data_IF_512074303152
#
_entry.id   IF_512074303152
#
_cell.length_a   1.000
_cell.length_b   1.000
_cell.length_c   1.000
_cell.angle_alpha   90.00
_cell.angle_beta   90.00
_cell.angle_gamma   90.00
#
_symmetry.space_group_name_H-M   'P 1'
#
loop_
_entity.id
_entity.type
_entity.pdbx_description
1 polymer ?
#
# COMPACT_ATOMS: atom_id res chain seq x y z
N UNK A 1 9.70 12.14 9.92
CA UNK A 1 9.51 11.50 10.47
C UNK A 1 9.18 10.38 9.41
N UNK A 2 9.81 10.28 7.91
CA UNK A 2 9.82 8.83 7.37
C UNK A 2 10.36 7.92 8.27
N UNK A 3 10.83 7.22 9.02
CA UNK A 3 11.46 6.77 9.84
C UNK A 3 10.30 6.15 10.81
N UNK A 4 9.72 7.42 11.15
CA UNK A 4 8.39 6.81 12.39
C UNK A 4 7.58 6.53 11.96
N UNK A 5 7.15 6.70 10.51
CA UNK A 5 5.45 5.70 9.70
C UNK A 5 6.22 4.59 9.42
N UNK A 6 7.46 4.14 8.56
CA UNK A 6 8.05 2.92 8.26
C UNK A 6 7.78 2.46 9.61
N UNK A 7 8.06 2.67 10.96
CA UNK A 7 8.16 1.92 12.16
C UNK A 7 7.10 1.49 12.58
N UNK A 8 5.98 2.16 12.27
CA UNK A 8 4.73 2.27 12.98
C UNK A 8 3.60 1.42 12.12
N UNK A 9 3.72 1.34 10.86
CA UNK A 9 3.49 0.50 9.76
C UNK A 9 4.03 -0.85 9.35
N UNK A 10 5.46 -1.27 9.68
CA UNK A 10 6.05 -2.55 9.58
C UNK A 10 5.59 -3.20 9.58
N UNK A 11 5.40 -4.14 8.76
CA UNK A 11 4.49 -5.75 8.55
C UNK A 11 2.95 -5.38 8.24
N UNK A 12 2.22 -4.27 8.52
CA UNK A 12 0.81 -3.81 7.49
C UNK A 12 1.26 -3.80 5.99
N UNK A 13 -0.14 -4.27 5.32
CA UNK A 13 0.04 -4.23 3.79
C UNK A 13 -0.20 -2.68 3.35
N UNK A 14 0.38 -2.60 2.51
CA UNK A 14 0.08 -0.40 2.19
C UNK A 14 -1.48 -0.93 1.60
N UNK A 15 -1.66 -1.80 1.39
CA UNK A 15 -2.94 -1.85 0.68
C UNK A 15 -4.08 -1.14 2.10
N UNK A 16 -3.65 -1.21 2.95
CA UNK A 16 -4.46 -0.83 4.42
C UNK A 16 -3.94 0.63 4.92
N UNK A 17 -2.90 0.44 4.26
CA UNK A 17 -2.97 2.77 4.77
C UNK A 17 -3.62 3.39 3.31
N UNK A 18 -3.60 2.95 2.83
CA UNK A 18 -4.19 3.63 1.45
C UNK A 18 -5.95 3.39 1.43
N UNK A 19 -6.32 2.15 1.96
CA UNK A 19 -8.08 2.40 2.55
C UNK A 19 -7.97 3.64 3.70
N UNK A 20 -7.03 3.75 4.51
CA UNK A 20 -7.20 4.48 5.48
C UNK A 20 -7.13 5.94 5.53
N UNK A 21 -6.45 6.13 4.03
CA UNK A 21 -6.69 7.40 3.35
C UNK A 21 -7.72 7.75 2.38
N UNK A 22 -8.20 6.94 1.60
CA UNK A 22 -9.53 7.18 1.21
C UNK A 22 -10.51 7.71 1.97
N UNK A 23 -10.76 6.98 3.15
CA UNK A 23 -11.61 6.96 4.08
C UNK A 23 -11.49 8.31 5.35
N UNK A 24 -10.10 8.81 5.01
CA UNK A 24 -9.97 10.19 5.95
C UNK A 24 -10.25 11.09 4.94
N UNK A 25 -10.02 11.11 3.29
CA UNK A 25 -10.22 11.91 2.93
C UNK A 25 -11.31 12.33 2.06
N UNK A 26 -12.78 11.12 2.65
CA UNK A 26 -13.89 11.32 2.18
C UNK A 26 -13.73 11.03 0.44
N UNK A 27 -12.76 10.64 -0.17
CA UNK A 27 -12.83 9.89 -1.47
C UNK A 27 -13.60 8.64 -1.76
N UNK A 28 -13.25 7.98 -2.85
CA UNK A 28 -14.26 6.57 -3.16
C UNK A 28 -12.76 6.35 -3.81
N UNK A 29 -12.72 4.74 -3.29
CA UNK A 29 -11.39 4.14 -4.10
C UNK A 29 -11.61 4.37 -5.52
N UNK A 30 -12.60 4.12 -6.49
CA UNK A 30 -13.38 4.57 -7.81
C UNK A 30 -13.00 5.60 -8.02
N UNK A 31 -12.74 6.65 -7.47
CA UNK A 31 -11.94 8.18 -7.87
C UNK A 31 -10.89 8.26 -7.50
N UNK A 32 -10.52 7.34 -6.69
CA UNK A 32 -8.76 7.30 -6.69
C UNK A 32 -8.13 6.25 -7.86
N UNK A 33 -8.80 5.08 -8.56
CA UNK A 33 -8.48 4.78 -9.63
C UNK A 33 -8.05 5.40 -10.48
N UNK A 34 -9.20 6.58 -10.81
CA UNK A 34 -9.49 7.47 -11.71
C UNK A 34 -8.48 8.37 -12.03
N UNK A 35 -7.96 9.35 -10.94
CA UNK A 35 -7.17 9.96 -10.33
C UNK A 35 -5.57 9.48 -10.90
N UNK A 36 -5.16 8.11 -10.77
CA UNK A 36 -3.95 7.22 -10.96
C UNK A 36 -4.36 6.84 -12.43
N UNK A 37 -5.48 6.78 -13.28
CA UNK A 37 -5.31 6.56 -14.35
C UNK A 37 -5.15 4.59 -14.67
N UNK A 38 -5.65 3.95 -13.45
CA UNK A 38 -5.80 2.48 -12.79
C UNK A 38 -7.08 2.17 -12.81
N UNK A 39 -7.30 0.40 -13.01
CA UNK A 39 -8.69 0.31 -13.09
C UNK A 39 -9.14 -0.01 -11.36
N UNK A 40 -10.24 0.60 -11.53
CA UNK A 40 -10.68 0.36 -9.58
C UNK A 40 -10.21 -1.40 -9.70
N UNK A 41 -10.93 -2.49 -10.54
CA UNK A 41 -10.17 -3.46 -9.77
C UNK A 41 -8.78 -3.88 -9.49
N UNK A 42 -8.24 -3.19 -9.85
CA UNK A 42 -6.55 -3.52 -10.09
C UNK A 42 -6.56 -3.00 -8.77
N UNK A 43 -7.04 -1.66 -8.34
CA UNK A 43 -6.75 -0.73 -7.13
C UNK A 43 -7.26 -1.43 -5.91
N UNK A 44 -8.42 -2.21 -6.15
CA UNK A 44 -9.37 -2.74 -5.17
C UNK A 44 -8.37 -4.24 -4.73
N UNK A 45 -7.53 -4.88 -5.72
CA UNK A 45 -6.78 -6.17 -5.14
C UNK A 45 -5.98 -5.68 -4.05
N UNK A 46 -4.94 -4.69 -4.89
CA UNK A 46 -4.26 -3.90 -3.99
C UNK A 46 -4.82 -3.74 -2.55
N UNK A 47 -5.53 -2.99 -2.66
CA UNK A 47 -6.05 -2.24 -0.80
C UNK A 47 -6.71 -3.89 -0.47
N UNK A 48 -7.00 -4.90 -0.95
CA UNK A 48 -7.14 -6.06 0.16
C UNK A 48 -6.03 -6.90 0.30
N UNK A 49 -5.16 -6.17 -0.25
CA UNK A 49 -4.03 -7.62 0.07
C UNK A 49 -3.39 -8.54 -0.97
N UNK A 50 -4.67 -8.60 -1.64
CA UNK A 50 -4.45 -9.77 -2.57
C UNK A 50 -3.49 -9.52 -4.09
N UNK A 51 -2.47 -8.33 -4.01
CA UNK A 51 -1.71 -8.06 -5.13
C UNK A 51 -1.11 -6.84 -4.82
N UNK A 52 0.20 -7.10 -5.06
CA UNK A 52 1.49 -5.97 -4.91
C UNK A 52 1.45 -4.76 -5.29
N UNK A 53 1.26 -3.70 -4.99
CA UNK A 53 1.81 -2.41 -5.43
C UNK A 53 3.08 -2.50 -6.58
N UNK A 54 2.47 -1.87 -7.84
CA UNK A 54 3.66 -1.77 -8.94
C UNK A 54 4.22 -0.55 -8.37
N UNK A 55 5.54 -0.30 -8.77
CA UNK A 55 6.36 0.97 -8.61
C UNK A 55 5.68 2.51 -9.50
N UNK A 56 4.80 2.28 -10.84
CA UNK A 56 4.13 3.08 -11.04
C UNK A 56 2.64 3.38 -10.09
N UNK A 57 1.98 2.42 -9.72
CA UNK A 57 1.14 3.01 -8.98
C UNK A 57 1.76 3.32 -7.72
N UNK A 58 2.65 2.81 -7.07
CA UNK A 58 3.04 3.55 -5.83
C UNK A 58 3.55 4.89 -6.30
N UNK A 59 4.01 5.70 -7.03
CA UNK A 59 4.15 6.54 -7.23
C UNK A 59 2.94 7.55 -7.20
N UNK A 60 2.16 7.20 -7.94
CA UNK A 60 1.19 8.14 -8.39
C UNK A 60 0.07 8.14 -7.40
N UNK A 61 -0.05 7.07 -6.51
CA UNK A 61 -0.97 7.47 -4.77
C UNK A 61 -0.02 8.07 -3.75
N UNK A 62 1.89 8.04 -3.86
CA UNK A 62 1.93 8.52 -3.22
C UNK A 62 1.93 10.35 -3.58
N UNK A 63 1.76 10.77 -5.23
CA UNK A 63 1.79 12.03 -5.66
C UNK A 63 0.61 12.57 -5.12
N UNK A 64 -0.52 11.84 -5.09
CA UNK A 64 -1.94 12.41 -4.91
C UNK A 64 -1.93 12.64 -3.39
N UNK A 65 -1.53 11.67 -2.53
CA UNK A 65 -1.95 12.09 -1.22
C UNK A 65 -0.46 12.85 -0.45
N UNK A 66 0.23 12.80 -1.46
CA UNK A 66 1.39 13.89 -0.40
C UNK A 66 2.26 12.68 0.15
N UNK A 67 2.29 12.22 0.17
CA UNK A 67 3.19 10.91 0.70
C UNK A 67 4.95 10.78 0.48
N UNK A 68 5.21 10.46 0.89
CA UNK A 68 7.22 10.91 0.57
C UNK A 68 7.47 9.37 -0.03
N UNK A 69 8.07 9.93 -1.45
CA UNK A 69 8.44 9.18 -2.47
C UNK A 69 9.00 7.83 -1.61
N UNK A 70 8.87 6.65 -1.98
CA UNK A 70 9.35 5.37 -1.81
C UNK A 70 8.55 4.67 -0.91
N UNK A 71 7.91 5.26 0.45
CA UNK A 71 7.30 4.94 1.04
C UNK A 71 6.30 3.40 1.37
N UNK A 72 5.34 3.74 0.05
CA UNK A 72 4.39 2.61 0.40
C UNK A 72 5.01 1.50 -0.47
N UNK A 73 6.03 1.66 -1.65
CA UNK A 73 7.27 0.19 -1.98
C UNK A 73 7.79 -0.25 -0.72
N UNK A 74 8.41 0.43 0.10
CA UNK A 74 9.45 0.17 1.39
C UNK A 74 8.49 -0.95 2.22
N UNK A 75 7.03 -0.10 2.55
CA UNK A 75 6.32 -0.78 3.36
C UNK A 75 5.59 -2.57 2.76
N UNK A 76 5.59 -2.29 1.20
CA UNK A 76 5.28 -3.40 0.79
C UNK A 76 6.27 -4.72 1.06
N UNK A 77 7.49 -3.96 0.59
CA UNK A 77 8.65 -4.99 1.10
C UNK A 77 9.09 -5.55 2.46
N UNK A 78 8.68 -4.73 3.26
CA UNK A 78 8.65 -5.29 4.56
C UNK A 78 7.35 -5.98 5.14
N UNK A 79 6.24 -6.16 4.09
CA UNK A 79 5.34 -7.32 4.47
C UNK A 79 5.71 -8.10 3.91
N UNK A 80 6.28 -8.19 2.61
CA UNK A 80 6.53 -9.38 2.10
C UNK A 80 7.21 -10.01 2.80
N UNK A 81 8.82 -9.36 3.36
CA UNK A 81 8.99 -10.04 4.29
C UNK A 81 8.76 -10.82 5.22
N UNK A 82 7.83 -9.81 6.22
CA UNK A 82 7.00 -10.56 7.44
C UNK A 82 6.52 -11.95 6.83
N UNK A 83 5.52 -11.96 5.80
CA UNK A 83 4.96 -13.29 5.52
C UNK A 83 5.89 -14.27 4.96
N UNK A 84 7.21 -14.00 4.11
CA UNK A 84 7.65 -15.08 4.02
C UNK A 84 8.05 -15.83 5.07
N UNK A 85 8.45 -14.73 6.17
CA UNK A 85 8.98 -15.39 7.45
C UNK A 85 8.07 -16.33 7.95
N UNK A 86 6.85 -16.40 8.35
CA UNK A 86 5.70 -16.43 8.59
C UNK A 86 5.66 -17.73 8.36
N UNK A 87 5.45 -17.82 6.70
CA UNK A 87 5.11 -19.13 6.19
C UNK A 87 6.40 -20.01 6.15
N UNK A 88 7.44 -19.49 6.69
CA UNK A 88 8.67 -20.52 6.89
C UNK A 88 8.62 -21.47 7.80
N UNK A 89 7.93 -20.48 9.08
CA UNK A 89 7.94 -20.88 10.63
C UNK A 89 6.94 -22.25 10.30
N UNK A 90 5.89 -21.70 9.43
CA UNK A 90 4.82 -23.06 9.51
C UNK A 90 5.65 -24.32 8.96
N UNK A 91 6.04 -24.54 8.32
CA UNK A 91 6.56 -25.18 7.02
C UNK A 91 7.82 -26.15 7.84
N UNK A 92 8.05 -25.74 8.91
CA UNK A 92 8.84 -26.47 10.08
C UNK A 92 8.56 -27.96 10.54
#
# INVERSE_FOLDING_TARGET
MRGDIIGAFKGIHPGKIIEREIRKQKITQRGLAEKIGEHSQTLNAVIKGHRALTVEMAVKIEDTFGYEEGMLLTLQAYYDIAQYRIKKRRNR
#
